data_IF_839455439771
#
_entry.id   IF_839455439771
#
_cell.length_a   1.000
_cell.length_b   1.000
_cell.length_c   1.000
_cell.angle_alpha   90.00
_cell.angle_beta   90.00
_cell.angle_gamma   90.00
#
_symmetry.space_group_name_H-M   'P 1'
#
loop_
_entity.id
_entity.type
_entity.pdbx_description
1 polymer ?
#
# COMPACT_ATOMS: atom_id res chain seq x y z
N UNK A 1 -9.64 35.19 45.70
CA UNK A 1 -9.78 34.79 43.82
C UNK A 1 -8.47 34.74 43.30
N UNK A 2 -7.81 33.54 42.99
CA UNK A 2 -6.37 33.05 42.35
C UNK A 2 -6.59 31.78 42.17
N UNK A 3 -7.62 30.99 41.54
CA UNK A 3 -7.68 29.56 40.75
C UNK A 3 -6.81 29.14 40.46
N UNK A 4 -6.08 28.38 40.58
CA UNK A 4 -4.81 27.56 39.83
C UNK A 4 -5.40 26.03 39.11
N UNK A 5 -4.87 26.68 37.94
CA UNK A 5 -5.54 25.82 36.76
C UNK A 5 -4.20 24.18 37.24
N UNK A 6 -4.16 23.36 37.66
CA UNK A 6 -3.55 22.10 37.81
C UNK A 6 -4.02 21.55 36.24
N UNK A 7 -2.98 22.01 35.37
CA UNK A 7 -2.92 20.71 34.24
C UNK A 7 -2.82 19.37 34.59
N UNK A 8 -4.05 18.94 34.60
CA UNK A 8 -3.59 17.07 34.69
C UNK A 8 -2.83 16.91 34.09
N UNK A 9 -1.73 16.17 34.08
CA UNK A 9 -1.08 15.37 33.12
C UNK A 9 -1.61 14.21 32.22
N UNK A 10 -2.12 14.07 31.19
CA UNK A 10 -2.94 12.75 30.25
C UNK A 10 -1.94 11.62 30.89
N UNK A 11 -2.21 10.90 31.37
CA UNK A 11 -1.65 9.89 31.38
C UNK A 11 -1.72 9.05 30.19
N UNK A 12 -0.73 8.78 29.28
CA UNK A 12 -0.93 7.92 28.68
C UNK A 12 -2.01 6.19 28.77
N UNK A 13 -3.01 6.82 28.45
CA UNK A 13 -3.78 5.50 28.79
C UNK A 13 -3.10 4.41 27.85
N UNK A 14 -2.30 3.13 28.70
CA UNK A 14 -1.78 1.91 28.07
C UNK A 14 -2.78 1.13 27.37
N UNK A 15 -3.02 1.62 26.32
CA UNK A 15 -3.71 0.62 25.59
C UNK A 15 -3.21 -0.68 25.22
N UNK A 16 -3.75 -1.69 26.45
CA UNK A 16 -3.32 -3.00 26.02
C UNK A 16 -4.18 -3.41 24.70
N UNK A 17 -2.98 -3.64 23.70
CA UNK A 17 -3.40 -3.59 22.33
C UNK A 17 -3.95 -5.30 22.04
N UNK A 18 -5.38 -4.86 21.96
CA UNK A 18 -6.55 -6.26 21.73
C UNK A 18 -5.69 -6.75 20.45
N UNK A 19 -5.32 -8.26 20.31
CA UNK A 19 -5.01 -8.52 19.54
C UNK A 19 -5.70 -8.78 18.17
N UNK A 20 -5.02 -8.47 17.36
CA UNK A 20 -5.38 -8.39 15.57
C UNK A 20 -6.21 -10.21 15.37
N UNK A 21 -7.47 -10.86 15.16
CA UNK A 21 -7.99 -11.42 14.89
C UNK A 21 -6.84 -12.29 13.61
N UNK A 22 -6.90 -13.05 13.37
CA UNK A 22 -6.32 -14.01 11.87
C UNK A 22 -7.66 -14.28 11.60
N UNK A 23 -7.73 -14.04 10.01
CA UNK A 23 -9.05 -13.95 9.05
C UNK A 23 -9.02 -14.92 8.02
N UNK A 24 -9.76 -15.70 7.72
CA UNK A 24 -9.09 -17.28 6.38
C UNK A 24 -10.07 -16.04 5.60
N UNK A 25 -9.19 -16.02 4.46
CA UNK A 25 -10.06 -15.48 3.05
C UNK A 25 -11.01 -16.66 2.45
N UNK A 26 -10.57 -18.08 2.77
CA UNK A 26 -11.43 -18.94 1.81
C UNK A 26 -12.88 -18.75 2.46
N UNK A 27 -12.77 -18.72 4.04
CA UNK A 27 -13.82 -18.58 4.74
C UNK A 27 -14.97 -17.41 4.12
N UNK A 28 -14.31 -15.96 4.06
CA UNK A 28 -15.14 -14.97 3.78
C UNK A 28 -15.03 -15.04 2.32
N UNK A 29 -14.62 -15.57 1.53
CA UNK A 29 -15.38 -16.49 -0.21
C UNK A 29 -16.55 -16.99 -0.26
N UNK A 30 -16.56 -17.89 0.82
CA UNK A 30 -17.93 -19.07 1.12
C UNK A 30 -19.04 -18.34 2.49
N UNK A 31 -18.58 -16.58 2.48
CA UNK A 31 -19.70 -16.39 3.30
C UNK A 31 -20.03 -16.93 4.27
N UNK A 32 -18.71 -17.35 5.40
CA UNK A 32 -18.97 -18.46 6.55
C UNK A 32 -19.60 -16.73 7.39
N UNK A 33 -20.66 -17.55 8.25
CA UNK A 33 -20.78 -15.84 9.08
C UNK A 33 -19.97 -15.97 9.93
N UNK A 34 -18.92 -17.12 10.64
CA UNK A 34 -18.33 -16.77 11.52
C UNK A 34 -17.11 -15.55 11.25
N UNK A 35 -16.78 -15.97 10.20
CA UNK A 35 -15.51 -15.50 9.85
C UNK A 35 -16.33 -13.89 9.55
N UNK A 36 -17.24 -13.43 8.81
CA UNK A 36 -17.72 -12.40 8.16
C UNK A 36 -17.99 -11.79 9.89
N UNK A 37 -18.26 -12.28 10.89
CA UNK A 37 -18.64 -11.60 11.89
C UNK A 37 -17.35 -11.06 12.94
N UNK A 38 -16.32 -11.92 12.97
CA UNK A 38 -14.94 -11.95 13.46
C UNK A 38 -14.33 -10.85 12.25
N UNK A 39 -14.59 -10.40 11.18
CA UNK A 39 -14.24 -9.29 10.44
C UNK A 39 -14.85 -8.13 10.47
N UNK A 40 -16.07 -7.78 10.73
CA UNK A 40 -17.07 -6.87 11.60
C UNK A 40 -16.34 -6.40 12.41
N UNK A 41 -16.41 -7.47 13.78
CA UNK A 41 -15.67 -7.45 15.22
C UNK A 41 -14.23 -6.41 15.11
N UNK A 42 -13.28 -7.01 14.44
CA UNK A 42 -12.29 -6.56 14.03
C UNK A 42 -12.55 -5.37 13.47
N UNK A 43 -12.98 -4.36 13.01
CA UNK A 43 -12.84 -3.44 11.99
C UNK A 43 -13.80 -2.32 12.78
N UNK A 44 -14.98 -3.15 13.51
CA UNK A 44 -15.86 -1.93 13.72
C UNK A 44 -15.89 -1.87 15.61
N UNK A 45 -15.38 -2.91 15.87
CA UNK A 45 -15.16 -2.92 17.77
C UNK A 45 -14.08 -2.81 17.84
N UNK A 46 -12.94 -3.59 17.76
CA UNK A 46 -11.63 -3.39 18.09
C UNK A 46 -10.67 -4.55 17.43
N UNK A 47 -9.44 -4.47 16.69
CA UNK A 47 -8.85 -3.36 16.89
C UNK A 47 -8.83 -2.21 16.16
N UNK A 48 -9.68 -2.51 15.04
CA UNK A 48 -9.52 -1.52 14.08
C UNK A 48 -8.72 -2.34 12.81
N UNK A 49 -8.36 -3.54 12.94
CA UNK A 49 -7.35 -4.44 11.83
C UNK A 49 -7.61 -5.91 11.96
N UNK A 50 -7.02 -6.24 11.33
CA UNK A 50 -6.93 -8.23 11.53
C UNK A 50 -5.79 -8.21 10.05
N UNK A 51 -5.40 -9.96 10.42
CA UNK A 51 -4.64 -10.48 9.55
C UNK A 51 -5.41 -11.28 8.89
N UNK A 52 -4.91 -11.29 7.37
CA UNK A 52 -5.46 -12.11 6.79
C UNK A 52 -4.83 -13.59 6.18
N UNK A 53 -5.60 -14.69 6.50
CA UNK A 53 -4.79 -15.43 5.64
C UNK A 53 -5.35 -15.90 4.27
N UNK A 54 -4.26 -15.50 3.91
CA UNK A 54 -3.96 -15.89 2.15
C UNK A 54 -3.35 -16.52 1.25
N UNK A 55 -2.94 -17.30 2.06
CA UNK A 55 -1.81 -18.43 2.06
C UNK A 55 -2.44 -19.26 0.57
N UNK A 56 -3.88 -19.54 0.50
CA UNK A 56 -4.28 -20.22 -0.73
C UNK A 56 -3.99 -19.58 -2.11
N UNK A 57 -4.53 -18.10 -1.74
CA UNK A 57 -4.78 -17.17 -2.60
C UNK A 57 -3.20 -16.12 -3.32
N UNK A 58 -2.11 -16.27 -2.07
CA UNK A 58 -0.55 -15.49 -1.98
C UNK A 58 0.32 -16.55 -1.67
N UNK A 59 1.03 -17.14 -2.33
CA UNK A 59 2.18 -18.39 -2.01
C UNK A 59 3.04 -17.08 -1.08
N UNK A 60 3.97 -17.82 -0.27
CA UNK A 60 5.05 -16.71 0.53
C UNK A 60 5.68 -16.64 -0.27
N UNK A 61 6.42 -17.51 -1.27
CA UNK A 61 7.40 -17.29 -2.28
C UNK A 61 7.35 -16.34 -2.91
N UNK A 62 5.87 -15.73 -3.65
CA UNK A 62 5.62 -14.81 -4.58
C UNK A 62 5.90 -13.24 -3.66
N UNK A 63 5.97 -13.25 -2.49
CA UNK A 63 5.86 -11.91 -1.26
C UNK A 63 7.27 -11.91 -0.92
N UNK A 64 8.24 -12.73 -1.28
CA UNK A 64 9.38 -12.59 -1.07
C UNK A 64 10.25 -12.43 -2.18
N UNK A 65 9.77 -12.97 -3.22
CA UNK A 65 10.32 -12.61 -4.63
C UNK A 65 9.89 -10.96 -4.70
N UNK A 66 9.20 -10.37 -4.28
CA UNK A 66 8.40 -9.25 -4.38
C UNK A 66 9.34 -8.52 -3.77
N UNK A 67 9.98 -8.91 -2.50
CA UNK A 67 11.21 -7.80 -1.62
C UNK A 67 12.52 -7.54 -2.08
N UNK A 68 12.71 -8.97 -2.59
CA UNK A 68 14.26 -9.35 -3.31
C UNK A 68 14.46 -8.53 -4.46
N UNK A 69 13.81 -8.51 -5.52
CA UNK A 69 13.45 -7.49 -6.57
C UNK A 69 13.52 -6.13 -6.30
N UNK A 70 12.54 -5.68 -5.10
CA UNK A 70 12.38 -4.15 -4.54
C UNK A 70 13.36 -3.77 -3.51
N UNK A 71 14.49 -4.69 -2.94
CA UNK A 71 16.02 -4.48 -2.59
C UNK A 71 16.86 -4.24 -3.74
N UNK A 72 16.68 -5.13 -4.51
CA UNK A 72 17.87 -4.87 -5.74
C UNK A 72 17.89 -3.58 -6.36
N UNK A 73 16.38 -3.04 -6.63
CA UNK A 73 16.22 -1.78 -7.34
C UNK A 73 16.98 -0.46 -6.33
N UNK A 74 16.72 -0.41 -4.67
CA UNK A 74 16.81 0.32 -3.79
C UNK A 74 18.40 0.36 -3.84
N UNK A 75 19.02 -0.74 -3.87
CA UNK A 75 20.16 -0.96 -3.60
C UNK A 75 21.55 -0.16 -4.69
N UNK A 76 20.46 -0.01 -5.79
CA UNK A 76 21.18 1.00 -7.18
C UNK A 76 22.02 2.02 -6.61
N UNK A 77 22.69 2.93 -7.08
CA UNK A 77 23.38 4.23 -7.04
C UNK A 77 22.08 5.33 -7.24
N UNK A 78 22.82 6.09 -6.47
CA UNK A 78 21.42 7.08 -6.52
C UNK A 78 20.79 7.60 -7.67
N UNK A 79 21.54 8.04 -8.68
CA UNK A 79 21.51 8.86 -9.63
C UNK A 79 20.88 7.38 -10.58
N UNK A 80 21.28 6.92 -10.36
CA UNK A 80 20.37 5.62 -10.95
C UNK A 80 18.86 5.77 -10.71
N UNK A 81 18.43 5.60 -9.60
CA UNK A 81 17.24 5.56 -8.81
C UNK A 81 16.45 7.03 -9.18
N UNK A 82 17.04 8.03 -9.11
CA UNK A 82 16.82 9.66 -9.74
C UNK A 82 16.20 9.40 -11.09
N UNK A 83 16.60 8.89 -11.83
CA UNK A 83 16.03 8.57 -13.24
C UNK A 83 14.37 8.71 -13.13
N UNK A 84 14.03 7.75 -12.19
CA UNK A 84 12.19 7.48 -11.57
C UNK A 84 11.69 8.45 -11.15
N UNK A 85 12.35 9.73 -11.07
CA UNK A 85 11.67 10.71 -9.67
C UNK A 85 10.61 11.52 -10.12
N UNK A 86 9.34 11.74 -9.95
CA UNK A 86 8.42 12.43 -10.15
C UNK A 86 7.57 11.81 -11.35
N UNK A 87 7.73 10.79 -12.21
CA UNK A 87 7.27 10.47 -13.00
C UNK A 87 5.94 10.54 -12.94
N UNK A 88 5.12 9.68 -12.13
CA UNK A 88 3.84 9.91 -11.58
C UNK A 88 3.24 11.22 -12.34
N UNK A 89 3.70 12.53 -12.47
CA UNK A 89 2.88 13.89 -12.54
C UNK A 89 3.21 14.18 -14.07
N UNK A 90 4.22 13.55 -14.34
CA UNK A 90 4.31 13.83 -16.02
C UNK A 90 3.40 12.83 -17.16
N UNK A 91 2.76 14.11 -18.03
CA UNK A 91 0.98 13.86 -18.52
C UNK A 91 1.76 13.23 -19.74
N UNK A 92 3.00 13.84 -20.27
CA UNK A 92 3.75 12.82 -21.27
C UNK A 92 4.18 11.52 -21.29
N UNK A 93 4.93 11.10 -20.36
CA UNK A 93 5.06 10.00 -20.05
C UNK A 93 3.63 9.09 -19.22
N UNK A 94 2.76 9.51 -18.86
CA UNK A 94 1.40 9.09 -18.16
C UNK A 94 2.16 8.41 -17.02
N UNK A 95 2.82 8.49 -16.07
CA UNK A 95 3.62 8.07 -15.06
C UNK A 95 2.44 7.69 -14.12
N UNK A 96 2.38 6.52 -13.53
CA UNK A 96 1.83 6.49 -12.53
C UNK A 96 2.53 5.23 -11.43
N UNK A 97 3.62 6.06 -11.62
CA UNK A 97 4.73 5.33 -10.67
C UNK A 97 5.84 5.79 -10.82
N UNK A 98 6.56 6.24 -9.05
CA UNK A 98 7.85 7.40 -9.22
C UNK A 98 8.42 6.72 -8.18
N UNK A 99 10.00 6.67 -7.90
CA UNK A 99 11.15 6.64 -7.01
C UNK A 99 10.70 8.10 -6.55
N UNK A 100 10.38 7.89 -5.26
CA UNK A 100 10.42 8.72 -3.94
C UNK A 100 11.75 8.92 -2.95
N UNK A 101 12.33 9.66 -3.13
CA UNK A 101 13.80 9.74 -2.24
C UNK A 101 13.49 10.11 -1.13
N UNK A 102 14.77 9.66 -0.41
CA UNK A 102 14.89 9.48 0.97
C UNK A 102 13.88 11.29 1.25
N UNK A 103 13.54 11.37 2.70
CA UNK A 103 12.91 12.95 3.19
C UNK A 103 12.04 13.41 2.39
N UNK A 104 11.05 12.89 1.50
CA UNK A 104 10.26 13.38 0.53
C UNK A 104 9.09 13.22 0.77
N UNK A 105 8.86 11.89 1.89
CA UNK A 105 7.62 11.26 2.12
C UNK A 105 7.28 12.22 3.76
N UNK A 106 5.94 12.25 3.75
CA UNK A 106 5.49 12.97 4.63
C UNK A 106 5.34 12.15 6.25
N UNK A 107 6.42 12.04 7.16
CA UNK A 107 5.58 11.77 8.38
C UNK A 107 4.28 11.59 9.48
N UNK A 108 3.05 10.90 9.73
CA UNK A 108 2.25 10.45 9.74
C UNK A 108 2.43 11.52 11.21
N UNK A 109 3.39 11.65 12.02
CA UNK A 109 4.11 12.66 12.82
C UNK A 109 3.99 14.37 13.00
N UNK A 110 3.75 15.60 12.91
CA UNK A 110 4.03 16.40 13.26
C UNK A 110 5.50 16.98 13.17
N UNK A 111 6.36 17.64 12.49
CA UNK A 111 7.88 17.90 12.38
C UNK A 111 8.12 16.57 12.48
N UNK A 112 8.07 15.82 11.56
CA UNK A 112 8.92 14.76 11.77
C UNK A 112 9.04 14.25 10.24
N UNK A 113 10.37 13.99 9.14
CA UNK A 113 10.16 13.41 8.01
C UNK A 113 10.35 11.72 8.07
N UNK A 114 9.42 11.51 7.03
CA UNK A 114 9.97 10.16 7.30
C UNK A 114 11.00 9.60 6.39
N UNK A 115 11.93 8.80 7.29
CA UNK A 115 12.87 8.34 6.90
C UNK A 115 13.21 7.14 5.88
N UNK A 116 12.00 7.17 4.80
CA UNK A 116 12.38 5.89 3.77
C UNK A 116 12.21 6.20 2.58
N UNK A 117 12.80 6.07 1.66
CA UNK A 117 12.70 5.79 0.08
C UNK A 117 11.58 5.21 -0.49
N UNK A 118 11.10 5.23 -0.80
CA UNK A 118 9.53 4.47 -1.72
C UNK A 118 9.58 4.22 -3.64
N UNK A 119 8.71 3.41 -3.42
CA UNK A 119 8.91 2.99 -5.21
C UNK A 119 7.35 3.30 -5.31
N UNK A 120 6.53 4.35 -5.80
CA UNK A 120 5.14 3.98 -5.65
C UNK A 120 4.59 3.15 -7.25
N UNK A 121 4.09 2.70 -7.46
CA UNK A 121 3.45 1.68 -8.73
C UNK A 121 1.66 2.18 -8.43
N UNK A 122 0.88 2.20 -9.40
CA UNK A 122 -0.35 2.53 -9.50
C UNK A 122 -0.27 1.10 -10.55
N UNK A 123 -1.82 1.32 -11.16
CA UNK A 123 -2.28 0.39 -12.67
C UNK A 123 -1.59 0.65 -13.88
N UNK A 124 -0.61 -0.12 -14.15
CA UNK A 124 0.17 -0.08 -15.26
C UNK A 124 -0.59 -0.18 -16.42
N UNK A 125 -1.23 0.97 -16.70
CA UNK A 125 -1.84 1.10 -18.40
C UNK A 125 -1.12 1.59 -19.76
N UNK A 126 -1.28 0.44 -20.96
CA UNK A 126 -0.88 1.12 -22.19
C UNK A 126 -1.07 2.67 -22.57
N UNK A 127 -0.50 3.24 -23.13
CA UNK A 127 -0.83 4.83 -23.59
C UNK A 127 -2.58 4.51 -24.23
N UNK A 128 -2.71 3.68 -25.38
CA UNK A 128 -3.46 3.34 -25.85
C UNK A 128 -5.48 3.64 -25.01
N UNK A 129 -5.03 3.08 -23.28
CA UNK A 129 -6.01 2.48 -23.10
C UNK A 129 -7.18 3.99 -23.12
N UNK A 130 -8.47 4.02 -22.57
CA UNK A 130 -9.27 4.82 -22.95
C UNK A 130 -9.67 6.26 -21.51
N UNK A 131 -9.12 5.48 -20.24
CA UNK A 131 -8.88 6.30 -19.47
C UNK A 131 -7.27 7.10 -18.79
N UNK A 132 -6.68 7.28 -20.24
CA UNK A 132 -5.92 8.57 -20.76
C UNK A 132 -6.62 9.60 -21.08
N UNK A 133 -7.61 9.38 -22.05
CA UNK A 133 -8.00 10.75 -22.84
C UNK A 133 -9.31 11.00 -22.29
N UNK A 134 -9.63 11.09 -20.87
CA UNK A 134 -10.76 11.82 -19.99
C UNK A 134 -9.94 12.67 -19.96
N UNK A 135 -10.01 14.31 -19.95
CA UNK A 135 -8.89 15.41 -20.04
C UNK A 135 -8.83 15.88 -18.46
N UNK A 136 -9.55 15.57 -17.77
CA UNK A 136 -9.83 16.07 -16.47
C UNK A 136 -9.28 15.18 -15.64
N UNK A 137 -9.17 14.24 -15.69
CA UNK A 137 -9.02 12.63 -14.40
C UNK A 137 -7.86 11.63 -14.52
N UNK A 138 -7.04 12.18 -15.58
CA UNK A 138 -6.30 11.26 -15.98
C UNK A 138 -4.87 11.39 -14.86
N UNK A 139 -4.90 12.50 -14.05
CA UNK A 139 -4.02 12.35 -13.30
C UNK A 139 -3.12 11.14 -12.46
N UNK A 140 -2.26 10.67 -12.97
CA UNK A 140 -1.69 9.70 -11.89
C UNK A 140 -2.11 7.85 -12.54
N UNK A 141 -2.56 8.32 -14.03
CA UNK A 141 -2.85 7.33 -14.42
C UNK A 141 -2.06 6.95 -15.42
N UNK A 142 -1.72 5.78 -16.06
CA UNK A 142 -0.92 5.95 -17.65
C UNK A 142 0.49 4.43 -17.24
N UNK A 143 1.23 4.51 -18.04
CA UNK A 143 2.40 3.63 -17.75
C UNK A 143 2.85 3.57 -16.91
N UNK A 144 3.59 2.32 -16.31
CA UNK A 144 4.77 2.81 -15.16
C UNK A 144 5.77 2.88 -15.92
N UNK A 145 6.88 3.69 -15.21
CA UNK A 145 7.96 3.70 -15.76
C UNK A 145 8.76 2.83 -14.79
N UNK A 146 9.09 1.38 -15.64
CA UNK A 146 9.89 0.49 -15.19
C UNK A 146 11.21 0.26 -14.75
N UNK A 147 11.85 -0.24 -13.58
CA UNK A 147 13.17 0.43 -13.90
C UNK A 147 14.53 -0.62 -14.62
N UNK A 148 14.89 -0.32 -15.58
CA UNK A 148 15.52 -1.18 -16.70
C UNK A 148 16.97 -2.09 -16.20
N UNK A 149 17.42 -1.18 -15.05
CA UNK A 149 18.17 -2.13 -14.00
C UNK A 149 18.18 -3.01 -12.80
N UNK A 150 16.29 -3.31 -12.64
CA UNK A 150 16.06 -4.06 -11.75
C UNK A 150 14.88 -5.19 -12.41
N UNK A 151 15.70 -5.74 -13.76
CA UNK A 151 14.65 -6.53 -14.64
C UNK A 151 14.16 -7.57 -13.51
N UNK A 152 12.54 -7.53 -13.77
CA UNK A 152 11.62 -8.25 -12.90
C UNK A 152 10.33 -7.65 -12.39
N UNK A 153 11.13 -6.64 -11.55
CA UNK A 153 9.78 -5.44 -10.87
C UNK A 153 8.59 -5.38 -11.37
N UNK A 154 8.38 -5.28 -12.48
CA UNK A 154 7.57 -5.08 -13.25
C UNK A 154 6.48 -6.47 -13.39
N UNK A 155 7.28 -7.70 -13.14
CA UNK A 155 6.58 -8.75 -13.32
C UNK A 155 6.15 -9.63 -12.07
N UNK A 156 6.71 -8.87 -11.18
CA UNK A 156 6.70 -9.68 -9.71
C UNK A 156 6.07 -8.77 -8.83
N UNK A 157 5.97 -7.58 -9.41
CA UNK A 157 4.90 -6.52 -8.63
C UNK A 157 3.66 -6.21 -9.29
N UNK A 158 3.31 -6.88 -10.76
CA UNK A 158 2.07 -6.75 -11.05
C UNK A 158 1.97 -8.05 -11.09
N UNK A 159 2.03 -8.70 -11.11
CA UNK A 159 1.99 -10.16 -10.12
C UNK A 159 1.73 -10.33 -8.61
N UNK A 160 2.00 -9.83 -8.03
CA UNK A 160 1.77 -9.67 -6.40
C UNK A 160 0.53 -8.80 -6.54
N UNK A 161 0.62 -8.04 -7.40
CA UNK A 161 -0.38 -6.95 -7.64
C UNK A 161 -2.12 -7.50 -7.33
N UNK A 162 -2.45 -8.38 -8.64
CA UNK A 162 -3.07 -8.80 -9.29
C UNK A 162 -4.06 -9.48 -8.34
N UNK A 163 -3.50 -10.39 -7.68
CA UNK A 163 -4.19 -11.48 -6.52
C UNK A 163 -4.31 -10.05 -5.39
N UNK A 164 -4.31 -9.20 -5.26
CA UNK A 164 -4.67 -8.10 -4.09
C UNK A 164 -6.00 -7.35 -4.38
N UNK A 165 -6.21 -7.80 -5.65
CA UNK A 165 -7.39 -6.29 -6.49
C UNK A 165 -8.40 -7.93 -6.24
N UNK A 166 -7.95 -9.03 -6.62
CA UNK A 166 -8.87 -10.31 -5.93
C UNK A 166 -9.46 -10.64 -5.11
N UNK A 167 -8.81 -10.32 -4.20
CA UNK A 167 -8.72 -10.30 -2.50
C UNK A 167 -9.45 -9.35 -1.85
N UNK A 168 -9.69 -7.91 -2.30
CA UNK A 168 -10.83 -6.77 -1.96
C UNK A 168 -12.14 -7.27 -2.76
N UNK A 169 -12.45 -8.30 -3.59
CA UNK A 169 -13.44 -8.09 -3.92
C UNK A 169 -13.97 -9.53 -3.33
N UNK A 170 -14.55 -9.18 -1.54
CA UNK A 170 -15.66 -10.02 -1.22
C UNK A 170 -16.63 -9.27 -1.47
N UNK A 171 -17.19 -10.08 -2.10
CA UNK A 171 -18.96 -9.96 -2.74
C UNK A 171 -19.60 -8.62 -1.88
N UNK A 172 -19.75 -7.59 -2.25
CA UNK A 172 -20.53 -6.55 -2.11
C UNK A 172 -22.12 -6.39 -2.88
N UNK A 173 -22.54 -7.90 -2.65
CA UNK A 173 -23.95 -8.30 -3.62
C UNK A 173 -24.50 -9.14 -1.95
N UNK A 174 -25.53 -8.43 -1.17
CA UNK A 174 -26.27 -8.94 -0.91
C UNK A 174 -27.35 -7.87 -0.31
#
# INVERSE_FOLDING_TARGET
>A
MGSRHRTRGATKASCASVPAPTISLERLRANDRGALRALRDALVVAPGFFNLDASNALPPALVRECYEVARAFFALPLDAKAAYVHTQYDRETGGCAAYVPLLEEYAYQPNTAAMVESFDACRDLPLSHPALHDDDDAVGVGPVDWPAEAPGMKVRSISHWFPYDRIGVVNAVS
#
